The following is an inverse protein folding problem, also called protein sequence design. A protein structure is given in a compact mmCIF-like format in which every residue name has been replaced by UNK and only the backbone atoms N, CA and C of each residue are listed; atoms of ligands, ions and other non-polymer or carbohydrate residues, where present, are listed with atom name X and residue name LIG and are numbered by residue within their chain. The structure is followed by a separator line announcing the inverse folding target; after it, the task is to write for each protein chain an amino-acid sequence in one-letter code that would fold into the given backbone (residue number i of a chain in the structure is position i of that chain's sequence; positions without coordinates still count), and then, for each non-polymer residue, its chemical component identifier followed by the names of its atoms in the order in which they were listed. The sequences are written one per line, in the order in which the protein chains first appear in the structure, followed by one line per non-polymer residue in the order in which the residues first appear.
data_IF_423768959912
#
_entry.id   IF_423768959912
#
_cell.length_a   1.000
_cell.length_b   1.000
_cell.length_c   1.000
_cell.angle_alpha   90.00
_cell.angle_beta   90.00
_cell.angle_gamma   90.00
#
_symmetry.space_group_name_H-M   'P 1'
#
loop_
_entity.id
_entity.type
_entity.pdbx_description
1 polymer ?
#
# COMPACT_ATOMS: atom_id res chain seq x y z
N UNK A 1 -37.96 14.26 25.01
CA UNK A 1 -38.09 13.24 25.58
C UNK A 1 -38.14 12.11 24.69
N UNK A 2 -37.44 11.34 24.54
CA UNK A 2 -36.93 10.05 23.63
C UNK A 2 -37.07 8.68 25.06
N UNK A 3 -37.48 7.85 24.90
CA UNK A 3 -38.00 7.01 25.84
C UNK A 3 -36.55 5.39 25.45
N UNK A 4 -35.24 5.44 26.31
CA UNK A 4 -34.58 4.63 26.19
C UNK A 4 -35.31 2.81 26.77
N UNK A 5 -35.64 1.70 25.49
CA UNK A 5 -36.09 0.17 25.98
C UNK A 5 -35.45 -0.12 26.01
N UNK A 6 -34.53 -0.45 27.54
CA UNK A 6 -33.87 -1.68 27.78
C UNK A 6 -34.73 -2.76 27.97
N UNK A 7 -34.12 -4.49 26.62
CA UNK A 7 -34.69 -5.78 26.86
C UNK A 7 -34.17 -6.41 27.58
N UNK A 8 -34.71 -7.33 28.43
CA UNK A 8 -34.28 -8.32 30.21
C UNK A 8 -33.11 -9.37 29.36
N UNK A 9 -32.87 -10.09 30.47
CA UNK A 9 -31.55 -10.79 30.45
C UNK A 9 -32.03 -11.95 29.98
N UNK A 10 -31.49 -12.83 29.21
CA UNK A 10 -31.30 -14.07 29.24
C UNK A 10 -30.67 -15.32 30.38
N UNK A 11 -31.76 -16.38 30.48
CA UNK A 11 -30.84 -17.08 31.61
C UNK A 11 -29.98 -18.12 31.03
N UNK A 12 -28.98 -18.55 32.02
CA UNK A 12 -28.25 -19.63 31.68
C UNK A 12 -28.68 -21.15 31.90
N UNK A 13 -28.75 -21.73 31.08
CA UNK A 13 -29.50 -23.55 31.33
C UNK A 13 -28.03 -23.97 31.05
N UNK A 14 -27.81 -24.28 32.35
CA UNK A 14 -26.50 -25.70 33.08
C UNK A 14 -26.60 -26.99 31.89
N UNK A 15 -25.82 -26.96 30.80
CA UNK A 15 -25.91 -28.22 30.12
C UNK A 15 -24.43 -28.96 30.67
N UNK A 16 -24.73 -30.03 31.75
CA UNK A 16 -22.98 -30.84 31.94
C UNK A 16 -22.89 -31.84 30.94
N UNK A 17 -21.32 -31.39 30.29
CA UNK A 17 -21.02 -32.72 29.32
C UNK A 17 -20.05 -32.99 30.12
N UNK A 18 -19.70 -34.37 29.93
CA UNK A 18 -18.64 -34.99 30.72
C UNK A 18 -17.35 -34.75 30.01
N UNK A 19 -16.50 -34.67 30.77
CA UNK A 19 -15.03 -34.47 30.60
C UNK A 19 -14.68 -35.76 31.07
N UNK A 20 -13.93 -36.25 29.44
CA UNK A 20 -13.26 -37.34 29.52
C UNK A 20 -11.79 -37.07 27.93
N UNK A 21 -10.91 -37.24 28.80
CA UNK A 21 -9.21 -37.23 27.61
C UNK A 21 -8.90 -36.44 27.57
N UNK A 22 -7.84 -36.41 28.35
CA UNK A 22 -6.51 -35.84 28.12
C UNK A 22 -5.95 -35.47 26.71
N UNK A 23 -5.56 -34.42 26.29
CA UNK A 23 -5.15 -34.33 25.32
C UNK A 23 -4.01 -32.78 25.62
N UNK A 24 -2.83 -32.87 26.45
CA UNK A 24 -1.81 -32.18 26.10
C UNK A 24 -1.66 -31.63 24.94
N UNK A 25 -2.12 -30.00 24.93
CA UNK A 25 -1.65 -29.61 23.57
C UNK A 25 -0.33 -28.79 23.97
N UNK A 26 1.08 -29.18 24.00
CA UNK A 26 2.10 -28.44 24.21
C UNK A 26 2.06 -27.35 22.93
N UNK A 27 1.90 -26.34 23.36
CA UNK A 27 2.56 -24.98 23.05
C UNK A 27 3.33 -25.31 22.39
N UNK A 28 3.84 -25.82 20.86
CA UNK A 28 5.29 -25.59 20.50
C UNK A 28 5.74 -24.50 20.31
N UNK A 29 6.96 -24.46 21.21
CA UNK A 29 7.55 -23.07 21.00
C UNK A 29 8.27 -22.91 19.56
N UNK A 30 8.16 -21.71 18.79
CA UNK A 30 9.39 -21.41 17.85
C UNK A 30 10.34 -21.67 17.70
N UNK A 31 10.92 -23.26 18.18
CA UNK A 31 12.28 -23.32 17.72
C UNK A 31 12.19 -24.56 16.19
N UNK A 32 13.34 -23.57 15.69
CA UNK A 32 13.83 -24.65 14.59
C UNK A 32 12.71 -24.75 13.15
N UNK A 33 12.44 -23.82 12.48
CA UNK A 33 12.50 -23.63 11.11
C UNK A 33 13.75 -22.78 10.54
N UNK A 34 14.08 -23.19 8.97
CA UNK A 34 15.32 -22.63 8.87
C UNK A 34 14.81 -20.88 8.85
N UNK A 35 16.16 -19.95 9.11
CA UNK A 35 15.80 -18.46 8.73
C UNK A 35 15.38 -18.22 7.42
N UNK A 36 13.65 -18.55 7.14
CA UNK A 36 12.84 -17.77 5.97
C UNK A 36 12.43 -16.91 5.94
N UNK A 37 12.54 -15.63 6.77
CA UNK A 37 12.57 -14.53 6.35
C UNK A 37 12.83 -14.18 5.23
N UNK A 38 11.66 -13.85 3.88
CA UNK A 38 12.03 -13.18 2.90
C UNK A 38 12.36 -11.89 2.67
N UNK A 39 12.17 -11.09 4.04
CA UNK A 39 12.59 -9.76 3.93
C UNK A 39 13.91 -9.55 4.51
N UNK A 40 14.46 -10.84 5.41
CA UNK A 40 16.34 -10.62 6.06
C UNK A 40 16.78 -9.98 5.04
N UNK A 41 17.04 -10.32 3.38
CA UNK A 41 17.56 -9.94 2.71
C UNK A 41 18.11 -8.23 2.65
N UNK A 42 16.60 -7.37 3.14
CA UNK A 42 16.92 -6.14 2.92
C UNK A 42 16.82 -5.63 4.13
N UNK A 43 17.42 -6.20 5.07
CA UNK A 43 17.09 -5.52 6.78
C UNK A 43 18.41 -4.10 6.67
N UNK A 44 19.16 -4.70 6.90
CA UNK A 44 20.75 -3.48 6.58
C UNK A 44 20.41 -2.64 5.43
N UNK A 45 19.35 -2.76 4.80
CA UNK A 45 19.69 -1.64 3.77
C UNK A 45 18.42 -1.09 4.36
N UNK A 46 16.97 -1.09 5.08
CA UNK A 46 15.79 -0.23 5.60
C UNK A 46 16.25 0.79 6.77
N UNK A 47 15.96 1.67 6.37
CA UNK A 47 15.83 2.86 7.81
C UNK A 47 14.75 2.30 8.52
N UNK A 48 13.33 2.18 7.85
CA UNK A 48 12.30 1.76 8.32
C UNK A 48 11.71 1.11 7.75
N UNK A 49 10.73 0.44 8.08
CA UNK A 49 10.11 -0.78 7.98
C UNK A 49 9.10 0.15 7.28
N UNK A 50 9.26 0.21 6.26
CA UNK A 50 8.22 1.05 4.98
C UNK A 50 8.38 0.94 3.42
N UNK A 51 7.06 0.92 2.73
CA UNK A 51 7.54 1.41 1.31
C UNK A 51 6.49 2.69 0.91
N UNK A 52 7.41 3.64 0.33
CA UNK A 52 6.64 5.08 0.02
C UNK A 52 5.94 4.01 -1.32
N UNK A 53 4.49 4.08 -1.02
CA UNK A 53 3.55 3.14 -1.98
C UNK A 53 3.38 3.81 -3.22
N UNK A 54 3.26 2.70 -4.11
CA UNK A 54 2.71 3.10 -5.42
C UNK A 54 1.74 3.90 -6.19
N UNK A 55 1.92 5.30 -6.90
CA UNK A 55 1.01 6.49 -6.75
C UNK A 55 1.11 6.55 -7.90
N UNK A 56 -0.57 6.21 -8.81
CA UNK A 56 -0.76 7.03 -10.21
C UNK A 56 -0.57 8.14 -10.56
N UNK A 57 0.27 8.66 -11.45
CA UNK A 57 0.24 10.25 -11.94
C UNK A 57 1.93 10.73 -11.37
N UNK A 58 1.94 10.28 -9.70
CA UNK A 58 3.11 10.90 -8.38
C UNK A 58 3.75 10.20 -8.08
N UNK A 59 4.01 9.04 -8.50
CA UNK A 59 5.51 8.38 -8.22
C UNK A 59 6.18 8.04 -9.19
N UNK A 60 7.25 8.38 -9.29
CA UNK A 60 7.87 8.89 -10.57
C UNK A 60 9.58 8.35 -9.88
N UNK A 61 10.83 8.83 -11.05
CA UNK A 61 11.73 8.37 -10.93
C UNK A 61 12.56 9.01 -9.70
N UNK A 62 11.65 10.36 -9.85
CA UNK A 62 12.71 11.63 -8.49
C UNK A 62 12.33 10.53 -7.01
N UNK A 63 11.08 10.68 -6.39
CA UNK A 63 10.45 9.87 -5.63
C UNK A 63 10.59 8.35 -5.48
N UNK A 64 11.22 7.84 -6.24
CA UNK A 64 11.56 6.40 -5.92
C UNK A 64 13.12 6.15 -5.36
N UNK A 65 13.67 6.88 -6.17
CA UNK A 65 15.40 7.30 -6.23
C UNK A 65 15.96 7.41 -4.69
N UNK A 66 14.80 8.80 -4.12
CA UNK A 66 14.72 9.09 -2.95
C UNK A 66 14.20 8.59 -1.82
N UNK A 67 13.50 7.91 -2.11
CA UNK A 67 12.83 7.34 -0.78
C UNK A 67 13.77 6.09 -0.68
N UNK A 68 14.48 5.30 -1.67
CA UNK A 68 15.29 4.27 -1.52
C UNK A 68 16.80 4.74 -1.27
N UNK A 69 17.45 5.62 -1.35
CA UNK A 69 18.50 6.38 -0.85
C UNK A 69 18.12 6.90 0.51
N UNK A 70 17.20 6.75 0.95
CA UNK A 70 16.53 7.12 2.44
C UNK A 70 16.30 6.10 2.99
N UNK A 71 16.45 5.07 2.89
CA UNK A 71 16.70 3.56 3.06
C UNK A 71 14.37 3.29 3.20
N UNK A 72 14.01 3.95 2.60
CA UNK A 72 12.53 3.08 2.68
C UNK A 72 12.55 2.25 1.04
N UNK A 73 11.72 1.35 0.98
CA UNK A 73 11.45 0.84 -0.17
C UNK A 73 10.53 1.93 -1.41
N UNK A 74 10.85 1.95 -2.69
CA UNK A 74 10.29 3.15 -3.69
C UNK A 74 9.82 1.95 -4.69
N UNK A 75 8.21 2.40 -4.33
CA UNK A 75 7.19 2.10 -5.44
C UNK A 75 6.88 3.10 -6.23
N UNK A 76 6.38 2.22 -7.76
CA UNK A 76 5.97 3.14 -8.74
C UNK A 76 4.83 2.29 -9.47
N UNK A 77 3.82 2.47 -9.73
CA UNK A 77 3.13 2.25 -10.94
C UNK A 77 3.79 2.05 -12.11
N UNK A 78 3.70 0.94 -13.07
CA UNK A 78 4.54 0.47 -14.24
C UNK A 78 4.09 0.94 -15.42
N UNK A 79 2.39 1.15 -15.05
CA UNK A 79 1.81 2.43 -15.59
C UNK A 79 1.53 4.13 -15.97
N UNK A 80 2.30 4.21 -14.57
CA UNK A 80 3.06 5.77 -14.62
C UNK A 80 3.81 6.12 -15.97
N UNK A 81 4.15 5.02 -16.65
CA UNK A 81 5.04 5.42 -18.15
C UNK A 81 4.19 4.82 -18.84
N UNK A 82 4.08 5.84 -20.34
CA UNK A 82 2.73 5.25 -21.17
C UNK A 82 3.28 4.47 -22.10
N UNK A 83 4.32 4.11 -22.41
CA UNK A 83 4.80 2.93 -23.71
C UNK A 83 5.62 2.24 -22.49
N UNK A 84 5.90 1.03 -23.02
CA UNK A 84 6.92 -0.12 -21.88
C UNK A 84 8.35 0.40 -22.60
N UNK A 85 8.70 1.03 -23.47
CA UNK A 85 10.00 1.56 -23.31
C UNK A 85 10.43 2.61 -22.67
N UNK A 86 9.35 3.50 -22.50
CA UNK A 86 9.71 4.73 -20.93
C UNK A 86 9.81 3.92 -20.15
N UNK A 87 9.04 2.02 -19.65
CA UNK A 87 9.20 1.88 -18.48
C UNK A 87 10.62 1.03 -18.27
N UNK A 88 11.69 1.11 -19.48
CA UNK A 88 12.74 0.26 -19.54
C UNK A 88 14.11 1.70 -19.26
N UNK A 89 13.43 2.98 -19.48
CA UNK A 89 14.54 3.99 -19.21
C UNK A 89 14.39 3.86 -18.19
N UNK A 90 13.00 4.02 -17.27
CA UNK A 90 13.18 4.57 -15.90
C UNK A 90 13.09 3.70 -15.22
N UNK A 91 13.40 2.37 -15.48
CA UNK A 91 14.10 1.55 -14.41
C UNK A 91 15.43 1.10 -14.82
N UNK A 92 16.17 1.52 -15.88
CA UNK A 92 17.11 2.22 -15.67
C UNK A 92 18.18 3.11 -15.39
N UNK A 93 17.49 3.83 -15.59
CA UNK A 93 17.94 5.39 -14.52
C UNK A 93 18.06 5.31 -13.44
N UNK A 94 16.91 4.75 -12.74
CA UNK A 94 16.79 4.31 -11.10
C UNK A 94 17.80 3.56 -10.52
N UNK A 95 18.22 2.58 -11.46
CA UNK A 95 19.05 1.60 -11.42
C UNK A 95 20.78 2.14 -11.26
N UNK A 96 21.09 2.92 -12.10
CA UNK A 96 22.34 3.53 -12.38
C UNK A 96 22.66 4.72 -11.37
N UNK A 97 21.14 5.47 -10.91
CA UNK A 97 21.14 6.59 -9.92
C UNK A 97 21.76 5.94 -8.54
N UNK A 98 20.67 4.80 -8.18
CA UNK A 98 21.26 4.15 -6.98
C UNK A 98 22.37 3.65 -6.68
N UNK A 99 23.05 2.92 -7.80
CA UNK A 99 24.21 2.54 -7.72
C UNK A 99 25.45 3.13 -7.83
N UNK A 100 25.01 4.77 -8.39
CA UNK A 100 26.10 5.77 -7.68
C UNK A 100 26.31 6.23 -6.82
N UNK A 101 24.49 5.59 -5.68
CA UNK A 101 24.35 6.46 -4.91
C UNK A 101 25.33 5.23 -3.89
N UNK A 102 25.07 4.05 -3.97
CA UNK A 102 26.09 2.87 -3.27
C UNK A 102 27.47 2.89 -3.51
N UNK A 103 27.97 3.06 -4.80
CA UNK A 103 29.14 3.66 -4.65
C UNK A 103 29.72 5.14 -3.86
N UNK A 104 29.05 5.71 -3.91
CA UNK A 104 29.28 6.90 -3.35
C UNK A 104 29.30 7.15 -1.51
N UNK A 105 28.57 6.30 -1.07
CA UNK A 105 28.07 6.05 0.04
C UNK A 105 28.73 4.77 0.98
N UNK A 106 29.05 4.17 0.23
CA UNK A 106 29.41 2.52 0.68
C UNK A 106 28.20 1.82 0.87
N UNK A 107 26.98 1.86 0.74
CA UNK A 107 25.46 1.39 1.41
C UNK A 107 24.80 1.12 -0.11
N UNK A 108 24.30 0.17 0.33
CA UNK A 108 23.37 -0.15 -0.94
C UNK A 108 22.15 0.22 -0.09
N UNK A 109 21.08 0.93 -1.41
CA UNK A 109 19.73 2.05 -0.90
C UNK A 109 18.89 0.43 -0.88
N UNK A 110 17.71 0.91 -0.32
CA UNK A 110 16.66 0.16 -0.24
C UNK A 110 16.20 -0.26 -1.60
N UNK A 111 15.67 -1.68 -1.75
CA UNK A 111 14.94 -2.28 -2.48
C UNK A 111 13.94 -0.92 -3.58
N UNK A 112 14.13 -1.34 -5.20
CA UNK A 112 12.61 -0.66 -5.63
C UNK A 112 11.33 -1.89 -5.05
N UNK A 113 10.20 -0.95 -5.75
CA UNK A 113 8.93 -2.40 -5.73
C UNK A 113 8.04 -1.07 -6.77
N UNK A 114 8.04 -1.95 -8.42
CA UNK A 114 7.36 -1.97 -9.55
C UNK A 114 6.49 -2.87 -9.15
N UNK A 115 4.92 -1.75 -9.09
CA UNK A 115 3.57 -2.12 -9.49
C UNK A 115 3.45 -2.45 -10.70
N UNK A 116 2.99 -3.91 -10.96
CA UNK A 116 2.00 -4.32 -11.77
C UNK A 116 0.72 -4.86 -11.73
N UNK A 117 -0.17 -3.98 -12.81
CA UNK A 117 -1.99 -4.26 -13.04
C UNK A 117 -1.73 -5.73 -13.42
N UNK A 118 -2.36 -6.49 -12.95
CA UNK A 118 -2.59 -8.28 -13.39
C UNK A 118 -3.94 -8.47 -13.96
N UNK A 119 -4.55 -7.35 -13.61
CA UNK A 119 -6.40 -7.09 -14.49
C UNK A 119 -6.14 -7.92 -16.05
N UNK A 120 -6.99 -8.38 -16.23
CA UNK A 120 -7.40 -8.89 -17.83
C UNK A 120 -7.24 -8.55 -18.88
N UNK A 121 -7.92 -6.46 -18.15
CA UNK A 121 -8.09 -5.56 -19.77
C UNK A 121 -6.70 -4.62 -19.57
N UNK A 122 -5.59 -5.29 -18.84
CA UNK A 122 -4.43 -4.58 -19.34
C UNK A 122 -3.62 -5.17 -20.65
N UNK A 123 -3.70 -4.39 -21.13
CA UNK A 123 -2.84 -4.59 -22.34
C UNK A 123 -1.83 -4.48 -22.28
N UNK A 124 -1.10 -4.09 -21.83
CA UNK A 124 0.34 -4.24 -21.52
C UNK A 124 1.20 -5.06 -20.70
N UNK A 125 0.23 -5.85 -19.63
CA UNK A 125 0.61 -6.85 -19.05
C UNK A 125 1.86 -7.62 -19.60
N UNK A 126 1.97 -8.32 -20.57
CA UNK A 126 2.85 -8.90 -21.09
C UNK A 126 4.32 -8.33 -20.93
N UNK A 127 4.37 -7.14 -22.06
CA UNK A 127 5.16 -6.24 -21.86
C UNK A 127 6.30 -5.40 -21.10
N UNK A 128 4.83 -5.07 -20.18
CA UNK A 128 5.66 -4.25 -18.86
C UNK A 128 6.28 -5.61 -18.02
N UNK A 129 6.03 -6.79 -17.91
CA UNK A 129 6.39 -8.07 -17.80
C UNK A 129 7.86 -8.04 -17.85
N UNK A 130 7.93 -8.42 -19.37
CA UNK A 130 8.68 -8.75 -20.34
C UNK A 130 9.84 -7.43 -19.71
N UNK A 131 9.88 -6.29 -19.69
CA UNK A 131 10.88 -5.12 -19.15
C UNK A 131 11.29 -5.88 -17.83
N UNK A 132 10.18 -6.11 -16.51
CA UNK A 132 10.88 -6.28 -15.23
C UNK A 132 11.59 -7.38 -15.05
N UNK A 133 11.24 -8.61 -16.17
CA UNK A 133 11.88 -9.45 -15.95
C UNK A 133 13.78 -9.50 -16.60
N UNK A 134 13.90 -8.16 -17.44
CA UNK A 134 15.02 -7.68 -17.62
C UNK A 134 15.95 -6.78 -16.62
N UNK A 135 15.17 -6.41 -15.80
CA UNK A 135 15.61 -5.60 -14.79
C UNK A 135 15.71 -6.27 -13.21
N UNK A 136 14.92 -6.83 -13.53
CA UNK A 136 15.39 -8.18 -11.86
C UNK A 136 14.87 -7.59 -10.84
N UNK A 137 13.45 -6.86 -10.44
CA UNK A 137 13.48 -6.00 -9.27
C UNK A 137 13.47 -6.91 -8.31
N UNK A 138 13.70 -6.89 -7.39
CA UNK A 138 14.02 -7.80 -5.97
C UNK A 138 12.28 -8.23 -5.21
N UNK A 139 11.70 -7.06 -5.62
CA UNK A 139 10.16 -7.07 -4.94
C UNK A 139 8.97 -6.31 -6.33
N UNK A 140 8.03 -7.29 -6.37
CA UNK A 140 6.97 -6.42 -7.25
C UNK A 140 6.10 -6.72 -6.66
N UNK A 141 5.22 -5.56 -6.94
CA UNK A 141 3.61 -5.67 -6.42
C UNK A 141 2.51 -5.80 -7.35
N UNK A 142 1.59 -7.09 -7.12
CA UNK A 142 0.78 -6.91 -7.98
C UNK A 142 -0.72 -6.29 -7.81
N UNK A 143 -1.38 -6.03 -8.33
CA UNK A 143 -2.71 -5.48 -8.32
C UNK A 143 -3.84 -5.46 -9.07
N UNK A 144 -4.92 -5.55 -8.49
CA UNK A 144 -6.28 -5.08 -9.17
C UNK A 144 -6.66 -6.80 -10.42
N UNK A 145 -6.50 -7.77 -9.26
CA UNK A 145 -6.37 -9.12 -10.08
C UNK A 145 -5.70 -10.08 -9.09
N UNK A 146 -5.58 -11.13 -9.84
CA UNK A 146 -4.75 -12.44 -8.99
C UNK A 146 -3.37 -12.16 -9.66
N UNK A 147 -2.17 -12.38 -8.55
CA UNK A 147 -0.85 -12.70 -9.15
C UNK A 147 -0.48 -13.98 -9.79
N UNK A 148 -1.08 -14.79 -9.77
CA UNK A 148 -1.15 -16.18 -10.40
C UNK A 148 -0.23 -16.28 -11.77
N UNK A 149 -0.73 -15.25 -13.00
CA UNK A 149 -0.04 -14.92 -14.36
C UNK A 149 1.18 -14.91 -14.19
N UNK A 150 2.21 -14.13 -13.27
CA UNK A 150 3.19 -13.48 -13.34
C UNK A 150 3.96 -14.13 -12.42
N UNK A 151 3.32 -15.08 -11.22
CA UNK A 151 3.89 -15.43 -10.03
C UNK A 151 5.27 -16.26 -10.73
N UNK A 152 5.14 -17.25 -11.17
CA UNK A 152 6.57 -18.35 -11.69
C UNK A 152 7.68 -17.64 -12.92
N UNK A 153 7.23 -16.94 -13.57
CA UNK A 153 7.97 -16.16 -14.71
C UNK A 153 8.60 -14.51 -13.57
N UNK A 154 8.42 -14.49 -12.49
CA UNK A 154 9.12 -13.52 -11.42
C UNK A 154 9.85 -13.73 -10.32
N UNK A 155 9.20 -15.06 -9.66
CA UNK A 155 10.08 -16.05 -9.06
C UNK A 155 11.55 -16.71 -9.45
N UNK A 156 10.92 -16.72 -10.75
CA UNK A 156 12.16 -17.56 -11.63
C UNK A 156 13.28 -16.21 -11.81
N UNK A 157 12.90 -15.53 -11.92
CA UNK A 157 13.93 -14.03 -11.99
C UNK A 157 14.25 -13.80 -10.38
N UNK A 158 13.78 -14.14 -9.37
CA UNK A 158 14.51 -14.04 -8.28
C UNK A 158 14.14 -13.06 -7.35
N UNK A 159 12.38 -12.81 -7.79
CA UNK A 159 11.34 -11.41 -7.32
C UNK A 159 10.71 -11.91 -6.19
N UNK A 160 10.78 -11.43 -4.91
CA UNK A 160 9.29 -11.84 -4.29
C UNK A 160 7.71 -10.96 -4.76
N UNK A 161 7.24 -11.27 -4.89
CA UNK A 161 5.79 -10.95 -5.60
C UNK A 161 4.73 -10.75 -4.41
N UNK A 162 3.94 -9.66 -4.03
CA UNK A 162 3.57 -9.14 -3.25
C UNK A 162 1.97 -9.10 -3.87
N UNK A 163 1.05 -8.83 -2.85
CA UNK A 163 -0.30 -9.11 -3.78
C UNK A 163 -1.13 -8.20 -2.82
N UNK A 164 -1.87 -6.70 -3.82
CA UNK A 164 -2.66 -6.11 -3.30
C UNK A 164 -3.63 -6.84 -2.63
N UNK A 165 -4.56 -6.61 -1.50
CA UNK A 165 -6.13 -7.68 -1.49
C UNK A 165 -6.31 -6.49 -0.75
N UNK A 166 -7.81 -6.51 -0.59
CA UNK A 166 -9.03 -5.38 0.18
C UNK A 166 -10.06 -6.23 1.11
N UNK A 167 -9.59 -7.38 0.77
CA UNK A 167 -10.65 -8.32 1.53
C UNK A 167 -10.41 -9.30 1.98
N UNK A 168 -10.28 -10.52 2.96
CA UNK A 168 -9.65 -11.78 3.69
C UNK A 168 -9.63 -12.45 2.74
N UNK A 169 -10.80 -12.99 1.93
CA UNK A 169 -11.39 -13.51 0.64
C UNK A 169 -10.00 -13.39 -0.56
N UNK A 170 -9.56 -11.89 -0.84
CA UNK A 170 -8.73 -11.83 -1.40
C UNK A 170 -7.28 -12.28 -1.16
N UNK A 171 -7.22 -11.76 0.38
CA UNK A 171 -5.81 -12.76 0.78
C UNK A 171 -5.28 -13.86 0.87
N UNK A 172 -6.58 -14.79 0.97
CA UNK A 172 -6.68 -16.43 0.92
C UNK A 172 -6.38 -16.78 -0.36
N UNK A 173 -6.99 -15.90 -1.13
CA UNK A 173 -6.44 -16.54 -2.75
C UNK A 173 -5.25 -15.89 -3.57
N UNK A 174 -4.72 -14.62 -2.93
CA UNK A 174 -3.51 -14.74 -3.12
C UNK A 174 -2.53 -15.64 -2.28
N UNK A 175 -2.76 -16.02 -1.20
CA UNK A 175 -1.86 -16.50 -0.72
C UNK A 175 -1.75 -17.75 -1.19
N UNK A 176 -2.69 -18.50 -1.40
CA UNK A 176 -3.14 -19.76 -2.06
C UNK A 176 -2.69 -19.69 -3.41
N UNK A 177 -2.74 -18.55 -4.35
CA UNK A 177 -2.11 -18.51 -5.29
C UNK A 177 -0.40 -18.97 -5.47
N UNK A 178 0.57 -18.77 -4.04
CA UNK A 178 1.96 -18.28 -3.89
C UNK A 178 2.22 -17.20 -3.92
N UNK A 179 1.47 -16.40 -3.43
CA UNK A 179 1.73 -15.10 -3.73
C UNK A 179 2.83 -14.78 -2.23
N UNK A 180 4.53 -14.12 -2.35
CA UNK A 180 4.98 -14.18 -0.97
C UNK A 180 4.92 -13.09 0.20
N UNK A 181 3.91 -12.02 -0.19
CA UNK A 181 3.36 -10.94 0.74
C UNK A 181 2.45 -10.63 -0.02
N UNK A 182 1.69 -9.95 1.30
CA UNK A 182 0.26 -9.62 1.07
C UNK A 182 0.46 -8.04 1.39
N UNK A 183 -0.69 -7.08 0.75
CA UNK A 183 -0.62 -5.60 0.92
C UNK A 183 -1.98 -5.36 1.29
N UNK A 184 -2.46 -5.66 2.96
CA UNK A 184 -3.53 -5.31 3.00
C UNK A 184 -4.19 -3.74 2.75
N UNK A 185 -5.51 -3.56 1.97
CA UNK A 185 -5.91 -2.20 1.85
C UNK A 185 -6.62 -2.34 2.41
N UNK A 186 -6.52 -1.45 3.67
CA UNK A 186 -7.21 -1.26 4.71
C UNK A 186 -8.64 0.07 4.44
N UNK A 187 -9.43 0.10 5.52
CA UNK A 187 -10.21 1.64 5.53
C UNK A 187 -9.45 2.46 5.81
N UNK A 188 -9.26 3.73 4.71
CA UNK A 188 -8.25 4.59 4.85
C UNK A 188 -7.16 5.18 4.24
N UNK A 189 -7.27 3.91 3.50
CA UNK A 189 -6.17 4.10 2.57
C UNK A 189 -6.80 5.14 1.45
N UNK A 190 -5.19 5.71 0.75
CA UNK A 190 -5.74 6.74 -0.53
C UNK A 190 -5.94 5.80 -1.70
N UNK A 191 -6.79 6.41 -2.54
CA UNK A 191 -6.68 5.60 -3.84
C UNK A 191 -7.82 4.23 -3.74
N UNK A 192 -7.57 3.24 -4.41
CA UNK A 192 -8.28 1.70 -4.27
C UNK A 192 -7.75 1.47 -2.70
N UNK A 193 -9.44 0.72 -1.91
CA UNK A 193 -9.15 0.94 -0.90
C UNK A 193 -10.14 -0.35 -0.66
N UNK A 194 -9.82 -0.89 0.31
CA UNK A 194 -10.87 -1.84 1.19
C UNK A 194 -11.87 -1.16 2.39
N UNK A 195 -12.68 -1.57 3.32
CA UNK A 195 -13.86 -1.22 4.14
C UNK A 195 -13.27 -1.97 5.52
N UNK A 196 -12.35 -2.47 5.87
CA UNK A 196 -12.22 -3.65 6.32
C UNK A 196 -11.00 -2.58 8.00
N UNK A 197 -11.46 -2.15 8.68
CA UNK A 197 -10.79 -1.64 9.87
C UNK A 197 -9.45 -2.73 10.03
N UNK A 198 -8.13 -1.77 9.85
CA UNK A 198 -6.68 -2.61 9.91
C UNK A 198 -6.42 -3.84 11.32
N UNK A 199 -6.69 -3.23 12.19
CA UNK A 199 -6.92 -4.18 13.59
C UNK A 199 -7.95 -5.98 13.06
N UNK A 200 -8.75 -5.41 12.77
CA UNK A 200 -9.43 -7.01 12.03
C UNK A 200 -8.70 -7.54 10.97
N UNK A 201 -8.38 -6.84 10.02
CA UNK A 201 -7.92 -7.50 8.58
C UNK A 201 -6.19 -7.83 8.92
N UNK A 202 -5.60 -7.34 9.87
CA UNK A 202 -4.04 -7.92 10.01
C UNK A 202 -4.43 -9.24 10.68
N UNK A 203 -5.53 -9.12 11.80
CA UNK A 203 -4.98 -10.38 12.47
C UNK A 203 -6.02 -11.53 12.28
N UNK A 204 -7.29 -11.52 11.51
CA UNK A 204 -7.38 -12.45 10.58
C UNK A 204 -6.78 -13.28 9.29
N UNK A 205 -5.97 -12.29 8.86
CA UNK A 205 -4.91 -12.23 7.59
C UNK A 205 -3.48 -13.40 8.55
N UNK A 206 -3.43 -13.28 9.53
CA UNK A 206 -2.20 -13.78 10.23
C UNK A 206 -2.81 -14.76 10.78
N UNK A 207 -3.99 -15.50 10.79
CA UNK A 207 -4.58 -16.57 11.34
C UNK A 207 -4.22 -17.67 9.93
N UNK A 208 -3.60 -17.47 8.82
CA UNK A 208 -3.72 -18.28 7.93
C UNK A 208 -2.18 -17.89 7.09
N UNK A 209 -1.87 -16.82 7.29
CA UNK A 209 -0.49 -16.39 6.52
C UNK A 209 0.46 -15.90 7.52
N UNK A 210 1.36 -17.10 7.02
CA UNK A 210 3.24 -16.32 7.96
C UNK A 210 3.94 -15.29 6.93
N UNK A 211 3.70 -15.32 5.84
CA UNK A 211 4.46 -14.49 4.94
C UNK A 211 4.37 -13.19 5.25
N UNK A 212 5.42 -11.78 4.35
CA UNK A 212 5.38 -10.73 4.68
C UNK A 212 3.91 -10.11 4.76
N UNK A 213 3.56 -9.22 5.89
CA UNK A 213 2.36 -8.49 5.93
C UNK A 213 2.51 -6.86 5.85
N UNK A 214 1.95 -6.24 4.56
CA UNK A 214 2.64 -4.73 5.11
C UNK A 214 0.76 -4.12 4.84
N UNK A 215 0.78 -2.84 5.71
CA UNK A 215 -0.50 -2.31 5.99
C UNK A 215 -0.73 -1.06 5.03
N UNK A 216 -1.23 -1.28 4.48
CA UNK A 216 -2.19 0.24 3.62
C UNK A 216 -2.84 0.62 4.67
N UNK A 217 -3.02 2.15 4.70
CA UNK A 217 -4.00 2.42 5.28
C UNK A 217 -3.58 3.08 6.45
N UNK A 218 -3.65 4.67 6.86
CA UNK A 218 -3.95 5.53 8.47
C UNK A 218 -2.19 5.25 8.62
N UNK A 219 -1.43 5.28 7.77
CA UNK A 219 0.01 5.40 8.18
C UNK A 219 0.47 7.16 8.10
N UNK A 220 0.26 7.72 8.83
CA UNK A 220 0.82 9.06 9.37
C UNK A 220 1.91 9.55 9.23
N UNK A 221 2.57 8.58 10.67
CA UNK A 221 4.02 8.89 11.23
C UNK A 221 4.39 7.95 11.79
N UNK A 222 5.52 7.56 12.41
CA UNK A 222 6.38 7.27 12.71
C UNK A 222 5.75 5.95 14.19
N UNK A 223 4.51 7.23 14.96
CA UNK A 223 3.71 5.86 15.88
C UNK A 223 2.78 4.93 15.11
N UNK A 224 2.17 5.50 13.75
CA UNK A 224 1.09 4.55 13.07
C UNK A 224 2.06 3.45 12.51
N UNK A 225 2.87 3.31 12.16
CA UNK A 225 4.08 2.95 11.44
C UNK A 225 4.14 1.76 12.93
N UNK A 226 4.72 2.02 13.81
CA UNK A 226 5.20 1.31 15.17
C UNK A 226 3.90 0.57 16.03
N UNK A 227 2.38 1.12 15.45
CA UNK A 227 1.38 -0.01 15.41
C UNK A 227 1.13 -1.03 14.73
N UNK A 228 1.46 -0.33 13.37
CA UNK A 228 1.30 -1.83 12.56
C UNK A 228 2.22 -2.90 12.75
N UNK A 229 3.57 -2.72 13.34
CA UNK A 229 4.03 -3.48 13.82
C UNK A 229 3.90 -4.88 14.81
N UNK A 230 3.07 -3.76 16.06
CA UNK A 230 2.67 -3.79 16.88
C UNK A 230 1.05 -5.36 16.51
N UNK A 231 0.46 -4.43 15.38
CA UNK A 231 -0.80 -5.16 15.21
C UNK A 231 0.05 -6.72 14.52
N UNK A 232 1.21 -7.03 14.15
CA UNK A 232 1.85 -8.01 13.29
C UNK A 232 2.09 -8.23 11.90
N UNK A 233 2.40 -6.89 11.20
CA UNK A 233 2.66 -6.05 9.82
C UNK A 233 4.33 -6.35 10.07
N UNK A 234 4.83 -6.81 8.99
CA UNK A 234 6.43 -6.55 8.63
C UNK A 234 6.89 -5.21 7.99
N UNK A 235 5.75 -4.58 7.45
CA UNK A 235 5.81 -3.67 6.68
C UNK A 235 5.02 -2.51 6.59
N UNK A 236 4.71 -1.08 6.18
CA UNK A 236 3.63 -0.47 6.12
C UNK A 236 3.67 0.06 4.39
N UNK A 237 2.81 0.63 3.53
CA UNK A 237 2.60 1.39 3.10
C UNK A 237 2.33 3.07 3.69
N UNK A 238 3.09 3.82 2.98
CA UNK A 238 2.60 5.55 2.99
C UNK A 238 2.63 6.22 1.55
N UNK A 239 1.29 6.50 1.18
CA UNK A 239 1.00 6.97 0.26
C UNK A 239 1.07 9.00 0.42
N UNK A 240 0.09 8.92 1.20
CA UNK A 240 -0.63 10.38 0.61
C UNK A 240 0.42 11.44 1.43
N UNK A 241 1.49 11.00 2.31
CA UNK A 241 2.60 11.75 3.17
C UNK A 241 3.00 12.15 1.70
N UNK A 242 3.73 11.23 0.67
CA UNK A 242 4.71 10.95 -0.07
C UNK A 242 4.06 11.85 -1.18
N UNK A 243 2.87 11.92 -1.51
CA UNK A 243 2.42 12.87 -2.43
C UNK A 243 2.97 14.43 -2.30
N UNK A 244 2.80 14.82 -0.73
CA UNK A 244 3.11 16.01 -0.67
C UNK A 244 4.34 15.91 -0.31
N UNK A 245 5.37 15.39 -1.25
CA UNK A 245 6.69 15.73 -1.34
C UNK A 245 7.34 16.87 -2.44
N UNK A 246 8.54 16.92 -2.48
CA UNK A 246 9.12 17.88 -3.59
C UNK A 246 9.16 16.79 -4.71
N UNK A 247 9.78 15.63 -4.65
CA UNK A 247 10.24 14.51 -5.59
C UNK A 247 9.01 14.08 -6.23
N UNK A 248 7.60 14.05 -5.87
CA UNK A 248 6.45 13.58 -6.45
C UNK A 248 6.21 14.43 -7.81
N UNK A 249 5.52 13.45 -8.41
CA UNK A 249 5.17 14.32 -10.06
C UNK A 249 3.66 14.88 -9.50
N UNK A 250 2.97 14.99 -8.09
CA UNK A 250 1.90 15.33 -8.07
C UNK A 250 1.67 16.93 -8.23
N UNK A 251 0.86 17.23 -8.63
CA UNK A 251 -0.05 18.93 -9.31
C UNK A 251 0.81 19.75 -7.99
N UNK A 252 1.15 21.05 -7.81
CA UNK A 252 1.39 22.04 -6.81
C UNK A 252 -0.20 22.02 -6.03
N UNK A 253 -1.41 22.40 -6.87
CA UNK A 253 -2.39 22.81 -5.81
C UNK A 253 -2.66 21.56 -4.83
N UNK A 254 -2.48 19.98 -5.79
CA UNK A 254 -2.66 18.81 -5.22
C UNK A 254 -2.05 18.73 -3.70
N UNK A 255 -0.85 18.93 -3.94
CA UNK A 255 -0.34 19.28 -2.43
C UNK A 255 -0.29 20.11 -1.67
N UNK A 256 -0.89 21.10 -2.00
CA UNK A 256 -1.75 22.50 -1.25
C UNK A 256 -3.07 21.96 -0.83
N UNK A 257 -3.61 21.15 -1.63
CA UNK A 257 -5.11 20.40 -1.03
C UNK A 257 -4.94 19.45 -0.19
N UNK A 258 -3.83 18.79 -0.19
CA UNK A 258 -3.79 17.53 1.03
C UNK A 258 -3.16 18.18 2.26
N UNK A 259 -2.36 19.45 2.29
CA UNK A 259 -1.73 20.49 3.44
C UNK A 259 -3.06 20.77 4.03
N UNK A 260 -3.82 21.14 3.40
CA UNK A 260 -5.19 22.15 3.98
C UNK A 260 -6.25 20.84 4.33
N UNK A 261 -6.40 19.84 3.95
CA UNK A 261 -7.32 19.23 4.05
C UNK A 261 -7.35 18.18 5.21
N UNK A 262 -8.20 17.32 5.61
CA UNK A 262 -8.33 16.35 7.05
C UNK A 262 -8.32 15.07 6.12
N UNK A 263 -9.01 14.18 7.57
CA UNK A 263 -9.53 12.83 7.11
C UNK A 263 -10.98 13.15 7.11
N UNK A 264 -11.55 13.77 7.25
CA UNK A 264 -12.84 14.63 7.07
C UNK A 264 -13.27 14.67 5.84
N UNK A 265 -12.34 15.33 5.09
CA UNK A 265 -12.25 15.48 3.53
C UNK A 265 -12.18 14.07 2.72
N UNK A 266 -12.38 13.37 2.96
CA UNK A 266 -12.19 12.04 2.70
C UNK A 266 -13.13 11.54 2.23
N UNK A 267 -13.74 11.15 0.80
CA UNK A 267 -14.84 10.52 0.31
C UNK A 267 -14.78 9.00 -0.30
N UNK A 268 -15.11 8.01 0.61
CA UNK A 268 -15.23 6.69 -0.13
C UNK A 268 -16.18 6.23 -1.19
N UNK A 269 -15.94 6.34 -2.00
CA UNK A 269 -17.09 6.06 -3.48
C UNK A 269 -16.37 5.28 -4.71
N UNK A 270 -17.18 4.87 -5.35
CA UNK A 270 -17.42 4.00 -6.52
C UNK A 270 -17.81 4.36 -7.24
N UNK A 271 -17.73 5.82 -7.62
CA UNK A 271 -17.89 6.90 -8.48
C UNK A 271 -17.39 6.72 -10.27
N UNK A 272 -15.85 7.05 -9.48
CA UNK A 272 -14.55 7.19 -10.92
C UNK A 272 -14.28 5.88 -11.06
N UNK A 273 -14.05 5.17 -10.28
CA UNK A 273 -13.43 3.82 -10.77
C UNK A 273 -13.90 2.39 -10.95
N UNK A 274 -15.61 2.62 -10.71
CA UNK A 274 -16.29 1.18 -9.84
C UNK A 274 -15.78 0.13 -9.05
N UNK A 275 -14.53 0.85 -8.31
CA UNK A 275 -14.00 0.34 -7.04
C UNK A 275 -13.87 1.59 -6.08
N UNK A 276 -14.01 0.90 -4.65
CA UNK A 276 -14.17 1.30 -3.85
C UNK A 276 -12.86 2.13 -3.82
N UNK A 277 -12.84 3.56 -3.55
CA UNK A 277 -11.78 4.53 -3.89
C UNK A 277 -11.94 5.94 -2.88
N UNK A 278 -11.13 6.14 -1.80
CA UNK A 278 -10.81 7.42 -1.40
C UNK A 278 -10.48 8.55 -1.86
N UNK A 279 -11.03 9.35 -2.33
CA UNK A 279 -11.01 10.76 -2.90
C UNK A 279 -10.82 11.45 -1.84
N UNK A 280 -10.80 13.25 -2.30
CA UNK A 280 -10.17 14.36 -1.77
C UNK A 280 -11.63 15.01 -2.06
N UNK A 281 -12.07 15.27 -1.13
CA UNK A 281 -14.03 16.26 -1.42
C UNK A 281 -13.47 17.33 -2.01
N UNK A 282 -12.37 18.29 -1.21
CA UNK A 282 -12.25 19.67 -2.09
C UNK A 282 -11.81 19.46 -3.28
N UNK A 283 -10.93 18.39 -4.15
CA UNK A 283 -10.80 17.80 -5.76
C UNK A 283 -11.96 17.80 -6.27
N UNK A 284 -12.90 16.76 -6.17
CA UNK A 284 -14.34 16.81 -6.60
C UNK A 284 -15.17 17.75 -6.87
N UNK A 285 -15.47 18.63 -5.77
CA UNK A 285 -15.79 20.08 -5.77
C UNK A 285 -15.49 20.87 -6.52
N UNK A 286 -13.91 21.26 -6.74
CA UNK A 286 -13.06 22.06 -7.48
C UNK A 286 -12.56 21.64 -9.15
N UNK A 287 -13.52 19.92 -9.58
CA UNK A 287 -13.63 20.06 -10.54
C UNK A 287 -15.21 19.79 -11.81
N UNK A 288 -15.74 20.69 -10.60
CA UNK A 288 -17.45 21.26 -10.93
C UNK A 288 -17.84 19.99 -10.70
N UNK A 289 -17.83 18.72 -9.77
CA UNK A 289 -19.00 17.55 -9.32
C UNK A 289 -19.29 18.14 -8.01
N UNK A 290 -20.55 17.39 -7.42
CA UNK A 290 -21.01 17.57 -6.06
C UNK A 290 -20.58 16.22 -5.58
N UNK A 291 -20.13 16.41 -4.21
CA UNK A 291 -19.63 15.14 -3.74
C UNK A 291 -20.76 14.15 -3.46
N UNK A 292 -21.61 14.88 -3.06
CA UNK A 292 -22.50 14.12 -2.09
C UNK A 292 -23.69 13.71 -3.12
N UNK A 293 -23.84 14.00 -4.36
CA UNK A 293 -24.64 13.65 -5.93
C UNK A 293 -23.57 13.06 -6.66
N UNK A 294 -22.39 12.24 -6.33
CA UNK A 294 -21.43 11.39 -7.90
C UNK A 294 -22.73 10.63 -8.65
N UNK A 295 -22.53 10.62 -9.58
CA UNK A 295 -23.34 9.43 -10.39
C UNK A 295 -22.48 7.98 -10.64
N UNK A 296 -23.53 7.37 -10.15
CA UNK A 296 -23.05 5.70 -10.15
C UNK A 296 -22.48 5.41 -11.62
N UNK A 297 -20.81 4.63 -11.45
CA UNK A 297 -19.93 4.50 -12.97
C UNK A 297 -20.76 2.98 -12.85
N UNK A 298 -20.32 2.45 -14.06
CA UNK A 298 -20.81 0.74 -14.88
C UNK A 298 -19.78 -0.09 -14.64
N UNK A 299 -19.15 -0.89 -15.61
CA UNK A 299 -17.99 -1.89 -15.03
C UNK A 299 -16.69 -0.80 -15.32
N UNK A 300 -15.98 -2.01 -14.95
CA UNK A 300 -14.14 -1.44 -14.27
C UNK A 300 -13.82 -1.58 -15.97
N UNK A 301 -12.99 -0.44 -16.15
CA UNK A 301 -12.09 -0.58 -17.51
C UNK A 301 -11.35 -0.32 -17.53
N UNK A 302 -9.73 -0.64 -17.00
CA UNK A 302 -8.70 -0.36 -16.21
C UNK A 302 -7.84 0.01 -18.07
N UNK A 303 -8.26 -0.20 -19.03
CA UNK A 303 -7.58 0.49 -20.42
C UNK A 303 -8.21 2.37 -20.36
N UNK A 304 -9.26 2.36 -20.02
CA UNK A 304 -10.08 3.62 -20.30
C UNK A 304 -9.79 4.52 -19.05
N UNK A 305 -9.39 3.71 -18.04
CA UNK A 305 -8.85 4.90 -16.21
C UNK A 305 -7.50 4.93 -17.06
N UNK A 306 -7.00 4.35 -17.59
CA UNK A 306 -5.18 4.85 -17.94
C UNK A 306 -4.93 5.75 -19.16
N UNK A 307 -5.93 5.52 -19.92
CA UNK A 307 -5.81 6.34 -20.97
C UNK A 307 -6.15 7.85 -20.63
N UNK A 308 -4.96 8.31 -20.29
CA UNK A 308 -4.75 10.11 -20.59
C UNK A 308 -5.41 10.67 -21.33
N UNK A 309 -4.85 10.39 -22.66
CA UNK A 309 -5.16 10.79 -23.69
C UNK A 309 -6.61 11.23 -24.35
N UNK A 310 -7.89 10.15 -23.92
CA UNK A 310 -8.93 10.32 -24.24
C UNK A 310 -9.76 11.83 -24.18
N UNK A 311 -10.18 12.03 -25.12
CA UNK A 311 -10.73 13.32 -25.28
C UNK A 311 -12.50 13.34 -24.56
N UNK A 312 -12.21 13.55 -23.43
CA UNK A 312 -14.06 13.53 -22.91
C UNK A 312 -13.75 14.90 -21.92
N UNK A 313 -15.14 15.68 -22.64
CA UNK A 313 -15.23 16.92 -21.57
C UNK A 313 -15.65 16.52 -20.44
N UNK A 314 -15.02 15.38 -19.52
CA UNK A 314 -15.46 15.03 -18.19
C UNK A 314 -14.08 15.31 -16.99
N UNK A 315 -14.18 16.13 -16.23
CA UNK A 315 -13.03 15.89 -15.13
C UNK A 315 -12.57 14.81 -15.18
N UNK A 316 -11.38 14.18 -15.31
CA UNK A 316 -10.59 13.05 -15.36
C UNK A 316 -9.89 12.76 -14.23
N UNK A 317 -10.87 11.84 -13.55
CA UNK A 317 -9.55 10.94 -12.46
C UNK A 317 -8.35 11.25 -12.34
N UNK A 318 -7.62 11.20 -10.60
CA UNK A 318 -6.28 11.41 -11.31
C UNK A 318 -5.66 12.82 -11.34
N UNK A 319 -6.31 13.41 -12.77
CA UNK A 319 -5.50 14.60 -12.65
C UNK A 319 -6.09 15.36 -12.70
N UNK A 320 -7.67 15.41 -12.50
CA UNK A 320 -8.53 16.61 -12.32
C UNK A 320 -9.05 16.71 -10.49
N UNK A 321 -9.43 14.78 -10.50
CA UNK A 321 -9.95 14.62 -9.14
C UNK A 321 -8.84 13.43 -8.37
N UNK A 322 -8.88 14.23 -7.21
CA UNK A 322 -7.58 13.50 -6.63
C UNK A 322 -7.90 12.93 -5.34
N UNK A 323 -7.23 11.36 -5.04
CA UNK A 323 -7.33 10.56 -4.04
C UNK A 323 -6.74 11.21 -2.97
N UNK A 324 -7.05 10.54 -1.50
CA UNK A 324 -6.00 10.75 -0.38
C UNK A 324 -6.58 9.59 0.54
N UNK A 325 -6.00 9.39 1.26
CA UNK A 325 -6.60 8.62 2.47
C UNK A 325 -6.65 9.25 3.97
N UNK A 326 -6.93 8.57 4.72
CA UNK A 326 -6.88 9.53 6.19
C UNK A 326 -5.51 9.77 6.67
N UNK A 327 -4.72 9.62 6.43
CA UNK A 327 -3.09 9.76 6.75
C UNK A 327 -3.21 11.81 6.31
N UNK A 328 -3.96 11.65 5.51
CA UNK A 328 -4.33 13.12 5.08
C UNK A 328 -4.20 14.47 6.17
N UNK A 329 -4.86 14.00 7.60
CA UNK A 329 -4.86 14.99 8.68
C UNK A 329 -3.30 14.98 9.48
N UNK A 330 -2.42 14.10 8.93
CA UNK A 330 -1.27 14.25 9.40
C UNK A 330 0.09 14.83 8.33
N UNK A 331 -0.66 15.47 7.03
CA UNK A 331 0.23 16.39 6.28
C UNK A 331 0.24 17.95 6.66
N UNK A 332 1.35 18.09 7.22
CA UNK A 332 1.69 19.59 7.47
C UNK A 332 2.14 20.44 6.84
N UNK A 333 2.87 20.04 5.75
CA UNK A 333 3.77 21.07 4.58
C UNK A 333 3.99 20.25 3.53
N UNK A 334 5.05 20.46 2.30
CA UNK A 334 5.16 20.19 1.45
C UNK A 334 7.08 19.63 2.00
N UNK A 335 7.09 19.02 2.33
CA UNK A 335 8.34 18.13 2.77
C UNK A 335 9.43 17.69 1.29
N UNK A 336 10.80 17.54 1.66
CA UNK A 336 11.68 16.74 0.97
C UNK A 336 11.57 15.65 1.53
N UNK A 337 11.49 14.31 0.75
CA UNK A 337 11.65 12.98 0.99
C UNK A 337 12.49 12.64 2.59
N UNK A 338 13.55 13.20 2.43
CA UNK A 338 14.62 13.24 3.38
C UNK A 338 14.11 13.87 4.57
N UNK A 339 13.23 14.83 4.72
CA UNK A 339 13.16 15.64 5.67
C UNK A 339 11.88 14.53 6.28
N UNK A 340 10.97 14.27 5.20
CA UNK A 340 10.04 13.30 5.94
C UNK A 340 10.16 12.24 6.31
N UNK A 341 11.68 11.28 6.15
CA UNK A 341 11.97 9.90 6.34
C UNK A 341 12.19 10.01 7.76
N UNK A 342 13.30 11.16 8.24
CA UNK A 342 13.90 12.09 9.01
C UNK A 342 13.35 11.88 10.38
N UNK A 343 12.24 12.29 10.47
CA UNK A 343 10.95 12.74 10.91
C UNK A 343 9.99 11.31 11.50
N UNK A 344 9.85 10.94 10.43
CA UNK A 344 9.33 9.28 11.17
C UNK A 344 10.01 8.76 11.50
N UNK A 345 11.24 8.41 11.46
CA UNK A 345 12.29 7.80 11.80
C UNK A 345 12.42 8.23 13.69
N UNK A 346 12.90 9.55 13.80
CA UNK A 346 12.10 9.90 15.41
C UNK A 346 11.16 9.55 15.63
N UNK A 347 10.03 10.04 15.31
CA UNK A 347 8.86 9.02 16.05
C UNK A 347 8.60 8.14 15.89
N UNK A 348 9.45 7.21 14.83
CA UNK A 348 8.74 5.81 15.64
C UNK A 348 10.21 5.35 16.77
N UNK A 349 11.26 5.83 16.24
CA UNK A 349 12.20 5.76 17.72
C UNK A 349 11.38 6.01 18.74
N UNK A 350 10.79 7.48 19.02
CA UNK A 350 9.91 7.76 20.45
C UNK A 350 8.93 6.66 20.89
N UNK A 351 8.36 6.05 19.66
CA UNK A 351 7.19 5.69 19.57
C UNK A 351 7.60 4.35 20.43
N UNK A 352 8.86 3.89 20.16
CA UNK A 352 9.49 2.30 20.66
C UNK A 352 9.78 2.16 22.05
N UNK A 353 10.50 3.44 22.53
CA UNK A 353 11.06 4.16 23.66
C UNK A 353 9.84 3.93 24.67
N UNK A 354 8.51 4.28 24.58
CA UNK A 354 7.09 4.21 25.13
C UNK A 354 6.92 2.93 25.61
N UNK A 355 6.65 2.21 24.44
CA UNK A 355 6.06 0.55 24.44
C UNK A 355 7.03 0.28 25.96
N UNK A 356 8.44 0.19 26.02
CA UNK A 356 9.03 -0.11 27.05
C UNK A 356 9.56 0.39 28.37
N UNK A 357 8.34 1.00 28.87
CA UNK A 357 7.89 1.07 29.86
C UNK A 357 6.49 0.96 30.51
N UNK A 358 6.10 -0.01 30.01
CA UNK A 358 4.68 -0.95 30.66
C UNK A 358 5.17 -1.89 30.66
#
# INVERSE_FOLDING_TARGET
MAHVVVSPAFVFGSCRAKVGGNASTSIRGRNNLPDTDPLARFRDRLRLPLIAAPMFLVSGVELVVAACRNGVIGAFPTVNCRETEQLDLWLGEIDRRLQAHADASGHAAAPICPNLIVHRSNARLAQDLAVLLRHKPEIVITSVGSPAPVLAPLHDAGALVFADVASIRHAERAAAAGADGLVLLTAGAGGQTGWLNPFVFVRAVRGFFDGPIVLAGGISDGHALRAAEALGCDLAYMGTKFIATRESMADARYKRMLVEASADDILLTTAFTGLQTNMLRPSIAAAGLDPENLPARGAIDIGKDIDIGARENRPKRWRDVWSGGHSTSGVTGVLAVDELVARTAAEYAAASARVRLI
#
